data_IF_185955828961
#
_entry.id   IF_185955828961
#
_cell.length_a   1.000
_cell.length_b   1.000
_cell.length_c   1.000
_cell.angle_alpha   90.00
_cell.angle_beta   90.00
_cell.angle_gamma   90.00
#
_symmetry.space_group_name_H-M   'P 1'
#
loop_
_entity.id
_entity.type
_entity.pdbx_description
1 polymer ?
#
# COMPACT_ATOMS: atom_id res chain seq x y z
N UNK A 1 -3.38 -0.99 -14.44
CA UNK A 1 -3.28 -1.72 -12.49
C UNK A 1 -1.72 -1.58 -12.27
N UNK A 2 -0.77 -0.56 -11.28
CA UNK A 2 0.29 -0.74 -11.00
C UNK A 2 0.35 -1.87 -9.51
N UNK A 3 0.28 -2.93 -9.57
CA UNK A 3 0.78 -3.65 -8.67
C UNK A 3 1.57 -3.66 -7.67
N UNK A 4 2.50 -3.04 -7.24
CA UNK A 4 3.94 -2.47 -6.44
C UNK A 4 3.61 -1.80 -5.40
N UNK A 5 3.23 -2.10 -4.44
CA UNK A 5 3.10 -0.81 -3.34
C UNK A 5 3.83 0.31 -2.57
N UNK A 6 5.03 -0.89 -2.12
CA UNK A 6 6.15 -0.31 -1.95
C UNK A 6 6.64 1.41 -2.11
N UNK A 7 6.92 2.52 -1.83
CA UNK A 7 7.96 3.49 -2.09
C UNK A 7 9.32 3.21 -1.58
N UNK A 8 9.47 2.58 -0.40
CA UNK A 8 10.71 2.22 -0.05
C UNK A 8 10.69 1.57 0.74
N UNK A 9 11.73 0.94 1.52
CA UNK A 9 12.07 -0.25 2.33
C UNK A 9 12.90 1.05 3.90
N UNK A 10 12.60 0.83 4.80
CA UNK A 10 13.50 1.93 5.86
C UNK A 10 13.81 0.75 6.66
N UNK A 11 13.90 -0.55 6.81
CA UNK A 11 14.37 -1.67 7.24
C UNK A 11 14.59 -2.95 7.05
N UNK A 12 15.41 -3.79 7.45
CA UNK A 12 15.22 -5.17 6.99
C UNK A 12 16.45 -5.61 8.15
N UNK A 13 15.79 -6.50 8.71
CA UNK A 13 16.45 -7.69 9.74
C UNK A 13 16.01 -9.38 9.44
N UNK A 14 16.99 -9.44 8.29
CA UNK A 14 16.73 -11.00 7.77
C UNK A 14 16.08 -11.92 8.67
N UNK A 15 14.88 -12.52 7.97
CA UNK A 15 14.71 -13.76 8.85
C UNK A 15 13.95 -13.59 9.79
N UNK A 16 13.44 -12.15 10.34
CA UNK A 16 13.10 -11.59 11.56
C UNK A 16 11.74 -10.45 10.90
N UNK A 17 11.86 -9.70 10.61
CA UNK A 17 11.31 -8.03 10.63
C UNK A 17 11.64 -7.37 9.13
N UNK A 18 11.22 -6.99 8.78
CA UNK A 18 10.95 -5.70 7.72
C UNK A 18 10.12 -4.69 7.53
N UNK A 19 10.53 -3.48 7.69
CA UNK A 19 9.40 -2.04 7.58
C UNK A 19 9.37 -1.72 6.29
N UNK A 20 8.52 -0.94 5.56
CA UNK A 20 8.22 -0.74 4.20
C UNK A 20 7.35 0.84 4.19
N UNK A 21 7.27 1.13 3.62
CA UNK A 21 6.79 2.92 3.34
C UNK A 21 6.13 2.16 2.08
N UNK A 22 4.60 2.80 2.27
CA UNK A 22 3.75 3.55 1.22
C UNK A 22 3.43 4.58 1.64
N UNK A 23 3.23 5.45 0.70
CA UNK A 23 2.45 6.66 0.30
C UNK A 23 1.39 6.83 -0.35
N UNK A 24 0.12 6.91 0.03
CA UNK A 24 -1.15 7.19 -0.71
C UNK A 24 -1.47 8.48 -1.39
N UNK A 25 -1.70 8.43 -2.93
CA UNK A 25 -1.71 9.46 -3.09
C UNK A 25 -3.30 9.92 -3.68
N UNK A 26 -4.10 11.02 -3.96
CA UNK A 26 -5.24 11.19 -4.44
C UNK A 26 -5.74 10.27 -5.54
N UNK A 27 -4.14 10.24 -6.56
CA UNK A 27 -4.06 10.36 -7.83
C UNK A 27 -4.50 8.64 -8.16
N UNK A 28 -4.10 8.02 -6.97
CA UNK A 28 -4.29 6.02 -6.90
C UNK A 28 -5.78 5.23 -7.74
N UNK A 29 -5.56 5.07 -8.82
CA UNK A 29 -6.93 4.50 -9.27
C UNK A 29 -7.97 3.76 -8.43
N UNK A 30 -7.76 3.54 -7.60
CA UNK A 30 -9.09 2.95 -6.34
C UNK A 30 -9.54 3.46 -5.90
N UNK A 31 -9.33 5.51 -5.73
CA UNK A 31 -9.70 6.05 -4.91
C UNK A 31 -11.06 6.65 -5.91
N UNK A 32 -10.70 6.42 -7.41
CA UNK A 32 -12.45 6.67 -8.17
C UNK A 32 -13.48 6.12 -7.73
N UNK A 33 -13.04 4.89 -7.28
CA UNK A 33 -14.44 4.22 -7.01
C UNK A 33 -14.54 3.59 -5.00
N UNK A 34 -13.33 3.63 -4.44
CA UNK A 34 -13.89 3.27 -2.97
C UNK A 34 -13.24 4.79 -2.27
N UNK A 35 -14.13 5.27 -2.38
CA UNK A 35 -15.82 5.42 -2.33
C UNK A 35 -16.00 6.66 -3.37
N UNK A 36 -17.59 6.99 -3.55
CA UNK A 36 -17.47 8.46 -4.50
C UNK A 36 -17.22 9.64 -3.53
N UNK A 37 -18.10 9.92 -2.52
CA UNK A 37 -17.79 10.63 -1.58
C UNK A 37 -16.54 10.97 -0.32
N UNK A 38 -15.60 9.93 -0.30
CA UNK A 38 -14.62 9.96 0.73
C UNK A 38 -13.35 8.82 0.15
N UNK A 39 -12.09 9.38 0.17
CA UNK A 39 -10.89 8.92 -0.32
C UNK A 39 -10.69 7.90 1.14
N UNK A 40 -10.76 6.15 0.24
CA UNK A 40 -10.65 5.42 1.85
C UNK A 40 -9.63 4.29 1.11
N UNK A 41 -8.79 3.67 1.64
CA UNK A 41 -8.03 2.67 0.86
C UNK A 41 -8.72 1.48 1.18
N UNK A 42 -9.24 0.94 -0.03
CA UNK A 42 -9.38 -0.45 -0.03
C UNK A 42 -8.55 -1.27 1.23
N UNK A 43 -9.13 -2.05 2.31
CA UNK A 43 -9.08 -3.17 3.45
C UNK A 43 -7.71 -3.89 2.71
N UNK A 44 -7.78 -4.62 1.43
CA UNK A 44 -7.33 -5.66 0.70
C UNK A 44 -6.05 -4.85 -0.09
N UNK A 45 -5.97 -3.79 -0.15
CA UNK A 45 -4.82 -2.96 -0.95
C UNK A 45 -3.37 -3.28 1.09
N UNK A 46 -4.13 -3.17 1.85
CA UNK A 46 -3.30 -3.24 2.93
C UNK A 46 -2.73 -4.83 3.02
N UNK A 47 -3.70 -5.41 3.12
CA UNK A 47 -3.15 -7.13 3.06
C UNK A 47 -2.03 -7.33 1.87
N UNK A 48 -2.18 -6.90 0.85
CA UNK A 48 -1.22 -6.99 -0.49
C UNK A 48 -0.35 -6.28 -0.18
N UNK A 49 -0.17 -4.96 0.10
CA UNK A 49 1.02 -4.77 0.74
C UNK A 49 1.95 -5.23 1.91
N UNK A 50 1.49 -5.65 2.73
CA UNK A 50 1.76 -6.35 3.95
C UNK A 50 2.46 -7.90 3.35
N UNK A 51 1.77 -8.45 2.46
CA UNK A 51 1.94 -9.60 1.22
C UNK A 51 3.50 -9.52 0.67
N UNK A 52 3.88 -8.19 0.21
CA UNK A 52 4.45 -7.60 -0.70
C UNK A 52 6.04 -7.53 0.16
N UNK A 53 5.78 -7.67 1.23
CA UNK A 53 6.92 -7.37 2.02
C UNK A 53 7.84 -8.84 2.48
#
# INVERSE_FOLDING_TARGET
MRFLYYDGIDNIEKGKSITGVKTFTLSEEFFRRHFRKQALVPGVIYIEAMAQL
#
